data_IF_994466376715
#
_entry.id   IF_994466376715
#
_cell.length_a   1.000
_cell.length_b   1.000
_cell.length_c   1.000
_cell.angle_alpha   90.00
_cell.angle_beta   90.00
_cell.angle_gamma   90.00
#
_symmetry.space_group_name_H-M   'P 1'
#
loop_
_entity.id
_entity.type
_entity.pdbx_description
1 polymer ?
#
# COMPACT_ATOMS: atom_id res chain seq x y z
N UNK A 1 -17.64 -14.83 28.53
CA UNK A 1 -17.55 -14.88 29.73
C UNK A 1 -16.25 -13.31 29.94
N UNK A 2 -16.72 -12.32 30.30
CA UNK A 2 -15.39 -11.25 30.58
C UNK A 2 -15.56 -11.35 31.85
N UNK A 3 -14.70 -11.41 33.36
CA UNK A 3 -14.35 -10.91 34.17
C UNK A 3 -13.74 -10.37 34.72
N UNK A 4 -13.47 -9.29 34.79
CA UNK A 4 -12.70 -8.10 35.37
C UNK A 4 -12.52 -8.19 36.57
N UNK A 5 -11.37 -8.36 37.23
CA UNK A 5 -11.40 -8.26 38.57
C UNK A 5 -10.44 -6.66 39.31
N UNK A 6 -10.41 -5.83 38.27
CA UNK A 6 -10.09 -4.83 38.57
C UNK A 6 -10.80 -3.75 38.68
N UNK A 7 -10.49 -2.34 39.44
CA UNK A 7 -10.99 -0.83 39.18
C UNK A 7 -9.86 -0.47 38.55
N UNK A 8 -9.13 -0.58 38.03
CA UNK A 8 -7.67 0.10 37.67
C UNK A 8 -7.59 -0.21 35.81
N UNK A 9 -7.97 -1.28 35.62
CA UNK A 9 -8.29 -1.45 34.25
C UNK A 9 -9.55 -1.94 33.69
N UNK A 10 -9.51 -2.56 32.19
CA UNK A 10 -11.10 -2.67 31.69
C UNK A 10 -10.40 -3.50 30.89
N UNK A 11 -11.16 -4.74 30.44
CA UNK A 11 -11.19 -5.16 28.81
C UNK A 11 -11.99 -4.74 27.56
N UNK A 12 -11.16 -4.26 26.54
CA UNK A 12 -11.70 -3.54 25.29
C UNK A 12 -11.55 -4.23 24.62
N UNK A 13 -12.59 -4.78 23.84
CA UNK A 13 -12.35 -5.86 22.37
C UNK A 13 -13.16 -4.88 21.39
N UNK A 14 -12.38 -4.75 19.85
CA UNK A 14 -12.44 -4.47 19.02
C UNK A 14 -12.18 -5.14 17.56
N UNK A 15 -13.27 -5.10 16.93
CA UNK A 15 -12.82 -5.80 15.56
C UNK A 15 -14.08 -5.62 14.92
N UNK A 16 -14.14 -6.40 13.63
CA UNK A 16 -15.39 -6.06 12.58
C UNK A 16 -16.83 -6.63 13.08
N UNK A 17 -17.40 -5.68 13.47
CA UNK A 17 -18.86 -5.67 14.05
C UNK A 17 -19.08 -5.78 15.40
N UNK A 18 -17.65 -5.69 16.26
CA UNK A 18 -17.51 -5.72 17.83
C UNK A 18 -16.61 -4.29 17.99
N UNK A 19 -17.53 -4.01 19.20
CA UNK A 19 -17.15 -3.08 19.95
C UNK A 19 -17.49 -2.78 21.00
N UNK A 20 -17.06 -3.65 22.26
CA UNK A 20 -17.54 -4.36 23.72
C UNK A 20 -16.00 -3.60 24.70
N UNK A 21 -16.35 -2.83 26.00
CA UNK A 21 -16.04 -2.81 26.80
C UNK A 21 -16.60 -3.41 28.21
N UNK A 22 -15.63 -3.19 29.26
CA UNK A 22 -16.07 -3.24 30.81
C UNK A 22 -15.89 -1.93 31.13
N UNK A 23 -15.85 -1.45 32.51
CA UNK A 23 -15.72 -0.24 32.67
C UNK A 23 -14.16 -0.05 33.68
N UNK A 24 -13.82 0.48 33.38
CA UNK A 24 -12.47 1.22 34.13
C UNK A 24 -12.10 0.77 35.78
N UNK A 25 -13.21 1.77 36.01
CA UNK A 25 -13.73 1.87 37.68
C UNK A 25 -14.52 1.17 38.17
N UNK A 26 -14.49 -0.44 37.77
CA UNK A 26 -15.69 -1.51 38.45
C UNK A 26 -15.44 -2.81 37.66
N UNK A 27 -14.60 -2.73 39.04
CA UNK A 27 -14.85 -4.99 38.92
C UNK A 27 -15.92 -5.75 38.76
N UNK A 28 -16.23 -5.82 37.46
CA UNK A 28 -17.50 -6.49 37.11
C UNK A 28 -17.25 -7.92 36.31
N UNK A 29 -18.23 -8.73 36.13
CA UNK A 29 -18.81 -9.18 34.92
C UNK A 29 -19.62 -9.39 33.77
N UNK A 30 -19.55 -9.56 33.20
CA UNK A 30 -20.19 -9.31 31.78
C UNK A 30 -20.21 -10.59 31.02
N UNK A 31 -21.41 -11.03 30.61
CA UNK A 31 -21.08 -11.73 29.22
C UNK A 31 -21.75 -11.42 27.73
N UNK A 32 -21.02 -11.36 27.12
CA UNK A 32 -21.03 -10.64 25.44
C UNK A 32 -21.34 -12.09 24.37
N UNK A 33 -22.77 -11.30 23.27
CA UNK A 33 -22.58 -12.53 22.49
C UNK A 33 -21.90 -12.10 21.59
N UNK A 34 -21.10 -12.51 20.85
CA UNK A 34 -20.19 -11.69 19.73
C UNK A 34 -19.97 -12.87 18.80
N UNK A 35 -20.75 -12.52 17.19
CA UNK A 35 -20.35 -13.33 16.31
C UNK A 35 -19.23 -12.54 15.46
N UNK A 36 -17.89 -13.63 15.51
CA UNK A 36 -16.71 -13.15 14.58
C UNK A 36 -17.08 -13.70 13.33
N UNK A 37 -16.67 -12.70 12.98
CA UNK A 37 -16.72 -12.88 11.69
C UNK A 37 -15.13 -12.78 11.23
N UNK A 38 -14.48 -13.00 9.42
CA UNK A 38 -12.95 -12.85 9.19
C UNK A 38 -12.51 -11.52 9.43
N UNK A 39 -11.62 -11.29 10.33
CA UNK A 39 -10.87 -10.07 10.26
C UNK A 39 -9.92 -10.24 11.55
N UNK A 40 -9.53 -9.17 12.08
CA UNK A 40 -8.35 -9.14 13.11
C UNK A 40 -9.60 -8.68 14.16
N UNK A 41 -9.18 -8.90 15.31
CA UNK A 41 -9.89 -8.45 16.59
C UNK A 41 -8.29 -7.89 17.92
N UNK A 42 -9.22 -6.84 18.14
CA UNK A 42 -7.65 -6.37 18.95
C UNK A 42 -8.53 -6.35 20.66
N UNK A 43 -7.72 -6.31 21.57
CA UNK A 43 -7.91 -6.14 23.57
C UNK A 43 -7.30 -5.46 23.94
N UNK A 44 -7.60 -4.57 24.04
CA UNK A 44 -6.96 -3.73 25.15
C UNK A 44 -7.76 -3.41 26.29
N UNK A 45 -6.73 -2.65 27.45
CA UNK A 45 -7.12 -1.48 28.40
C UNK A 45 -7.33 -0.50 28.40
N UNK A 46 -7.91 0.39 28.09
CA UNK A 46 -8.18 1.75 27.63
C UNK A 46 -7.08 2.89 28.51
N UNK A 47 -7.17 2.52 30.01
CA UNK A 47 -5.99 3.12 30.96
C UNK A 47 -5.03 2.92 30.03
N UNK A 48 -4.60 2.05 29.91
CA UNK A 48 -2.83 1.41 29.47
C UNK A 48 -2.69 0.72 27.72
N UNK A 49 -3.32 1.38 27.05
CA UNK A 49 -3.41 0.68 25.43
C UNK A 49 -1.87 0.61 24.98
N UNK A 50 -0.98 1.09 25.68
CA UNK A 50 0.31 0.62 24.70
C UNK A 50 1.41 -0.56 25.63
N UNK A 51 0.76 -0.93 26.61
CA UNK A 51 1.16 -1.92 27.55
C UNK A 51 0.54 -3.25 27.64
N UNK A 52 -0.98 -3.14 28.05
CA UNK A 52 -2.06 -3.92 28.39
C UNK A 52 -3.12 -4.08 26.60
N UNK A 53 -2.12 -4.87 25.74
CA UNK A 53 -3.07 -5.21 24.53
C UNK A 53 -2.30 -6.65 24.25
N UNK A 54 -3.28 -6.86 23.10
CA UNK A 54 -2.98 -7.84 22.25
C UNK A 54 -4.19 -8.32 20.84
N UNK A 55 -3.91 -8.95 20.41
CA UNK A 55 -4.82 -9.37 19.33
C UNK A 55 -5.11 -10.80 18.80
N UNK A 56 -5.86 -11.75 18.40
CA UNK A 56 -6.21 -12.70 17.08
C UNK A 56 -6.84 -11.92 16.01
N UNK A 57 -6.66 -13.56 15.47
CA UNK A 57 -8.09 -13.56 13.70
C UNK A 57 -8.88 -14.15 14.07
N UNK A 58 -10.03 -13.83 13.37
CA UNK A 58 -10.65 -15.16 13.00
C UNK A 58 -11.23 -15.42 11.56
N UNK A 59 -11.62 -16.34 10.85
CA UNK A 59 -11.16 -16.88 9.64
C UNK A 59 -10.04 -16.74 9.10
N UNK A 60 -10.17 -16.63 7.75
CA UNK A 60 -9.14 -16.11 6.88
C UNK A 60 -8.98 -14.58 6.46
N UNK A 61 -7.81 -14.48 7.31
CA UNK A 61 -7.20 -13.03 6.84
C UNK A 61 -6.55 -12.61 5.12
N UNK A 62 -6.92 -12.21 4.62
CA UNK A 62 -6.28 -12.25 3.26
C UNK A 62 -5.37 -11.26 3.54
N UNK A 63 -4.06 -11.21 3.88
CA UNK A 63 -2.91 -10.50 3.82
C UNK A 63 -2.68 -9.35 2.77
N UNK A 64 -3.05 -7.80 2.53
CA UNK A 64 -3.15 -7.09 1.35
C UNK A 64 -2.06 -7.40 0.18
N UNK A 65 -2.16 -7.67 -0.94
CA UNK A 65 -1.44 -8.12 -2.17
C UNK A 65 0.14 -7.08 -1.60
N UNK A 66 1.06 -7.20 -1.94
CA UNK A 66 2.19 -7.29 -1.86
C UNK A 66 2.80 -5.95 -2.88
N UNK A 67 3.09 -5.43 -2.17
CA UNK A 67 3.21 -3.76 -3.16
C UNK A 67 4.63 -3.96 -4.29
N UNK A 68 4.16 -3.81 -5.70
CA UNK A 68 5.24 -4.50 -6.39
C UNK A 68 5.91 -3.52 -6.61
N UNK A 69 7.59 -3.54 -6.96
CA UNK A 69 8.74 -2.56 -7.02
C UNK A 69 8.85 -2.58 -8.38
N UNK A 70 9.14 -1.15 -9.53
CA UNK A 70 9.36 -0.78 -10.72
C UNK A 70 10.34 -0.15 -9.93
N UNK A 71 11.41 -0.16 -11.78
CA UNK A 71 12.31 1.11 -11.61
C UNK A 71 12.32 1.49 -12.64
N UNK A 72 11.70 3.14 -12.76
CA UNK A 72 11.91 4.01 -14.28
C UNK A 72 13.49 4.61 -14.23
N UNK A 73 13.72 4.70 -15.61
CA UNK A 73 14.82 5.93 -15.73
C UNK A 73 14.81 6.51 -16.98
N UNK A 74 15.47 7.69 -16.53
CA UNK A 74 15.16 8.55 -18.41
C UNK A 74 17.37 9.12 -17.74
N UNK A 75 17.53 9.07 -19.27
CA UNK A 75 19.14 9.29 -18.83
C UNK A 75 19.92 7.92 -18.64
N UNK A 76 21.29 8.23 -18.53
CA UNK A 76 21.96 9.45 -19.76
C UNK A 76 22.13 8.70 -21.04
N UNK A 77 22.14 9.54 -22.12
CA UNK A 77 22.97 9.57 -22.83
C UNK A 77 21.31 8.88 -23.95
N UNK A 78 20.09 9.96 -24.05
CA UNK A 78 18.99 9.86 -24.30
C UNK A 78 18.37 8.45 -24.48
N UNK A 79 18.56 7.57 -22.88
CA UNK A 79 17.69 6.69 -22.89
C UNK A 79 16.45 6.93 -21.73
N UNK A 80 15.79 5.77 -22.42
CA UNK A 80 14.40 6.22 -21.20
C UNK A 80 13.79 4.71 -21.21
N UNK A 81 13.37 3.88 -19.79
CA UNK A 81 12.70 2.64 -19.63
C UNK A 81 12.14 2.71 -17.95
N UNK A 82 11.70 1.07 -18.54
CA UNK A 82 10.53 0.99 -17.19
C UNK A 82 10.96 -0.59 -16.82
N UNK A 83 11.26 -1.04 -15.78
CA UNK A 83 12.15 -2.40 -15.08
C UNK A 83 11.38 -2.48 -13.92
N UNK A 84 11.72 -3.61 -13.85
CA UNK A 84 10.85 -4.51 -12.72
C UNK A 84 12.12 -4.57 -11.87
N UNK A 85 12.22 -4.78 -10.26
CA UNK A 85 13.32 -5.21 -9.12
C UNK A 85 14.24 -5.72 -9.73
N UNK A 86 13.93 -6.85 -10.80
CA UNK A 86 15.15 -7.67 -10.73
C UNK A 86 15.68 -7.26 -12.01
N UNK A 87 15.89 -6.41 -12.84
CA UNK A 87 16.02 -5.21 -13.80
C UNK A 87 15.10 -5.71 -15.25
N UNK A 88 14.57 -6.26 -15.30
CA UNK A 88 13.60 -7.14 -16.10
C UNK A 88 12.97 -5.96 -17.04
N UNK A 89 13.05 -5.98 -18.82
CA UNK A 89 12.25 -4.44 -19.21
C UNK A 89 10.39 -4.87 -19.24
N UNK A 90 9.66 -3.77 -18.78
CA UNK A 90 8.44 -3.90 -18.48
C UNK A 90 7.81 -4.26 -19.40
N UNK A 91 7.00 -5.49 -19.90
CA UNK A 91 6.23 -5.37 -21.00
C UNK A 91 4.96 -5.35 -20.94
N UNK A 92 4.63 -6.41 -19.87
CA UNK A 92 3.00 -6.70 -18.89
C UNK A 92 2.76 -6.52 -17.49
N UNK A 93 2.32 -6.23 -17.60
CA UNK A 93 2.00 -5.73 -15.71
C UNK A 93 0.54 -6.39 -15.55
N UNK A 94 0.54 -7.02 -14.10
CA UNK A 94 -0.59 -7.15 -13.50
C UNK A 94 -1.71 -6.13 -12.86
N UNK A 95 -2.73 -5.42 -12.92
CA UNK A 95 -3.18 -4.30 -12.38
C UNK A 95 -3.04 -4.66 -10.76
N UNK A 96 -2.95 -3.49 -10.57
CA UNK A 96 -2.63 -3.31 -8.48
C UNK A 96 -2.01 -2.14 -8.63
N UNK A 97 -1.55 -1.96 -6.97
CA UNK A 97 -0.51 -1.05 -6.37
C UNK A 97 0.90 -1.14 -6.68
N UNK A 98 1.91 -0.09 -7.12
CA UNK A 98 3.28 -0.24 -7.27
C UNK A 98 3.56 0.82 -6.72
N UNK A 99 4.98 0.50 -6.08
CA UNK A 99 5.87 1.28 -6.27
C UNK A 99 6.90 1.96 -6.66
N UNK A 100 7.06 2.65 -7.67
CA UNK A 100 8.00 3.60 -8.87
C UNK A 100 9.18 4.18 -7.58
N UNK A 101 10.48 3.64 -8.25
CA UNK A 101 11.27 4.32 -8.09
C UNK A 101 11.55 5.26 -9.48
N UNK A 102 11.51 6.38 -9.46
CA UNK A 102 11.74 7.30 -11.13
C UNK A 102 13.46 7.79 -10.50
N UNK A 103 14.33 7.50 -11.36
CA UNK A 103 15.91 7.58 -11.53
C UNK A 103 16.13 8.86 -12.84
N UNK A 104 15.85 9.90 -12.72
CA UNK A 104 16.20 11.18 -14.08
C UNK A 104 17.74 11.51 -13.64
N UNK A 105 18.52 11.27 -14.64
CA UNK A 105 19.88 11.29 -14.61
C UNK A 105 20.47 12.67 -15.49
N UNK A 106 19.34 12.85 -16.21
CA UNK A 106 19.25 14.50 -16.96
C UNK A 106 18.64 15.50 -16.66
N UNK A 107 19.28 16.74 -17.24
CA UNK A 107 18.20 18.00 -17.55
C UNK A 107 17.97 18.01 -18.67
N UNK A 108 18.14 17.36 -19.43
CA UNK A 108 17.33 17.88 -20.88
C UNK A 108 16.09 16.76 -21.27
N UNK A 109 15.76 15.82 -20.36
CA UNK A 109 14.56 14.79 -20.48
C UNK A 109 13.96 14.84 -19.13
N UNK A 110 12.55 14.02 -19.66
CA UNK A 110 12.06 13.86 -18.28
C UNK A 110 11.05 12.79 -18.66
N UNK A 111 10.85 11.78 -16.96
CA UNK A 111 10.23 10.72 -17.31
C UNK A 111 8.59 11.22 -16.93
N UNK A 112 8.37 10.76 -18.35
CA UNK A 112 6.82 10.92 -18.07
C UNK A 112 6.13 9.56 -18.41
N UNK A 113 5.15 9.05 -17.19
CA UNK A 113 4.02 8.10 -17.44
C UNK A 113 2.80 8.03 -17.69
N UNK A 114 2.08 7.29 -18.30
CA UNK A 114 0.69 7.57 -18.38
C UNK A 114 0.49 6.40 -19.05
N UNK A 115 -0.72 5.97 -18.27
CA UNK A 115 -1.52 4.72 -18.08
C UNK A 115 -3.07 5.21 -17.57
N UNK A 116 -4.19 4.41 -17.50
CA UNK A 116 -5.20 4.54 -16.91
C UNK A 116 -5.28 4.57 -15.37
N UNK A 117 -5.78 5.51 -14.97
CA UNK A 117 -5.48 6.08 -14.03
C UNK A 117 -3.97 6.59 -13.17
N UNK A 118 -3.26 6.57 -14.34
CA UNK A 118 -2.09 7.08 -13.72
C UNK A 118 -1.39 8.57 -14.88
N UNK A 119 -0.96 9.42 -14.51
CA UNK A 119 -0.51 10.67 -15.22
C UNK A 119 0.38 11.51 -14.18
N UNK A 120 1.61 10.84 -13.79
CA UNK A 120 3.16 11.65 -13.88
C UNK A 120 4.14 11.54 -14.14
N UNK A 121 4.37 12.65 -13.78
CA UNK A 121 5.95 13.10 -14.51
C UNK A 121 7.07 13.67 -13.81
N UNK A 122 8.31 13.63 -14.03
CA UNK A 122 9.64 14.65 -13.78
C UNK A 122 9.58 16.01 -14.32
N UNK A 123 9.93 17.11 -13.88
CA UNK A 123 10.47 18.30 -14.56
C UNK A 123 11.23 18.09 -15.69
N UNK A 124 11.27 18.61 -16.86
CA UNK A 124 12.63 18.60 -17.56
C UNK A 124 13.98 19.03 -17.16
N UNK A 125 14.13 19.83 -16.28
CA UNK A 125 15.18 20.45 -15.70
C UNK A 125 15.50 19.71 -14.17
N UNK A 126 14.67 18.75 -13.90
CA UNK A 126 15.03 18.14 -13.12
C UNK A 126 15.84 16.63 -12.75
N UNK A 127 16.64 16.53 -11.93
CA UNK A 127 17.67 15.35 -11.99
C UNK A 127 17.76 14.83 -10.68
N UNK A 128 17.46 13.14 -10.18
CA UNK A 128 17.23 13.36 -8.78
C UNK A 128 16.73 11.53 -9.15
N UNK A 129 16.42 11.08 -7.91
CA UNK A 129 15.34 10.16 -7.74
C UNK A 129 14.06 10.53 -6.85
N UNK A 130 13.15 10.81 -7.63
CA UNK A 130 11.80 10.31 -7.35
C UNK A 130 10.83 9.02 -6.61
N UNK A 131 9.81 9.12 -5.63
CA UNK A 131 9.27 8.01 -5.45
C UNK A 131 7.99 8.30 -5.80
N UNK A 132 6.96 7.13 -6.34
CA UNK A 132 5.74 7.68 -6.97
C UNK A 132 5.25 5.82 -6.18
N UNK A 133 3.66 6.04 -5.39
CA UNK A 133 2.74 4.96 -5.60
C UNK A 133 1.81 5.76 -6.54
N UNK A 134 1.87 4.40 -7.38
CA UNK A 134 1.01 4.36 -8.80
C UNK A 134 -0.16 3.06 -8.62
N UNK A 135 -1.04 3.26 -8.96
CA UNK A 135 -2.41 2.32 -9.16
C UNK A 135 -2.37 2.02 -10.67
N UNK A 136 -2.24 1.01 -10.88
CA UNK A 136 -2.27 0.66 -12.42
C UNK A 136 -3.76 -0.41 -12.91
N UNK A 137 -4.68 0.34 -13.31
CA UNK A 137 -5.85 -0.19 -13.92
C UNK A 137 -5.45 -1.00 -15.52
N UNK A 138 -6.50 -1.54 -15.99
CA UNK A 138 -6.02 -2.62 -16.92
C UNK A 138 -6.41 -1.77 -18.05
N UNK A 139 -5.25 -1.75 -19.21
CA UNK A 139 -5.31 -1.17 -20.89
C UNK A 139 -3.39 -1.09 -20.49
N UNK A 140 -3.71 -0.04 -21.86
CA UNK A 140 -1.92 0.64 -22.89
C UNK A 140 -1.75 1.26 -21.30
N UNK A 141 -0.03 1.08 -20.81
CA UNK A 141 0.64 1.80 -20.61
C UNK A 141 1.49 2.65 -21.34
N UNK A 142 2.03 3.98 -21.52
CA UNK A 142 3.32 4.36 -22.11
C UNK A 142 4.06 5.01 -20.89
N UNK A 143 5.39 5.38 -21.78
CA UNK A 143 6.12 6.62 -21.33
C UNK A 143 6.89 7.48 -22.10
N UNK A 144 7.58 7.99 -21.40
CA UNK A 144 8.38 9.03 -22.49
C UNK A 144 9.32 10.36 -22.09
N UNK A 145 9.88 10.67 -22.79
CA UNK A 145 10.17 12.19 -22.53
C UNK A 145 9.38 13.36 -23.33
N UNK A 146 9.15 14.68 -22.63
CA UNK A 146 8.07 15.47 -22.87
C UNK A 146 8.90 16.32 -23.96
N UNK A 147 10.45 16.75 -23.28
CA UNK A 147 11.69 16.96 -24.55
C UNK A 147 11.46 16.66 -25.76
N UNK A 148 11.80 15.02 -25.57
CA UNK A 148 12.28 14.50 -26.81
C UNK A 148 11.44 13.05 -26.95
N UNK A 149 10.27 13.14 -27.65
CA UNK A 149 9.13 12.58 -28.14
C UNK A 149 9.64 10.83 -28.63
N UNK A 150 10.90 11.15 -29.17
CA UNK A 150 11.70 9.75 -30.05
C UNK A 150 12.01 8.94 -28.65
N UNK A 151 12.39 9.45 -27.45
CA UNK A 151 12.54 8.12 -26.37
C UNK A 151 10.89 8.04 -25.64
N UNK A 152 10.36 7.17 -25.81
CA UNK A 152 9.48 6.46 -25.15
C UNK A 152 9.36 4.76 -25.20
N UNK A 153 8.29 4.44 -24.68
CA UNK A 153 8.23 2.99 -24.62
C UNK A 153 7.26 2.59 -24.03
N UNK A 154 6.09 1.20 -23.96
CA UNK A 154 5.19 1.11 -23.92
C UNK A 154 4.99 -0.26 -23.16
N UNK A 155 3.82 -0.69 -22.46
CA UNK A 155 3.59 -1.63 -21.72
C UNK A 155 2.18 -2.03 -21.89
N UNK A 156 1.32 -3.23 -21.64
CA UNK A 156 0.29 -3.46 -21.32
C UNK A 156 -0.17 -4.26 -19.63
N UNK A 157 -1.21 -3.12 -19.53
CA UNK A 157 -1.59 -3.81 -18.26
C UNK A 157 -2.63 -4.63 -18.10
N UNK A 158 -2.68 -5.91 -17.86
CA UNK A 158 -3.66 -7.33 -17.70
C UNK A 158 -4.61 -7.37 -16.06
N UNK A 159 -5.61 -7.72 -16.35
CA UNK A 159 -6.07 -8.30 -15.32
C UNK A 159 -5.44 -9.33 -14.33
N UNK A 160 -5.90 -9.36 -13.26
CA UNK A 160 -5.74 -10.42 -12.19
C UNK A 160 -6.09 -11.39 -12.44
N UNK A 161 -5.80 -12.67 -12.25
CA UNK A 161 -6.76 -13.95 -12.12
C UNK A 161 -6.67 -14.05 -10.83
#
# INVERSE_FOLDING_TARGET
NVHDYSTLHDFHLTGPGVDQATAVETASTATWNVTFTDGTYRYSCDAHPTSMRGSFTSGTVVAPPPVRKLVAQVGPKRTISLKTASGARVKTLPAGKYKLTVKDLTKADNFHLIAPGVNRKTGVAFRGTSTWTVTFRVGAGKYRSDAHRALHGGFTVIGTA
#
